data_IF_301483361336
#
_entry.id   IF_301483361336
#
_cell.length_a   1.000
_cell.length_b   1.000
_cell.length_c   1.000
_cell.angle_alpha   90.00
_cell.angle_beta   90.00
_cell.angle_gamma   90.00
#
_symmetry.space_group_name_H-M   'P 1'
#
loop_
_entity.id
_entity.type
_entity.pdbx_description
1 polymer ?
#
# COMPACT_ATOMS: atom_id res chain seq x y z
N UNK A 1 -23.40 13.86 13.57
CA UNK A 1 -22.76 14.87 13.70
C UNK A 1 -21.98 15.41 12.92
N UNK A 2 -21.28 16.12 11.99
CA UNK A 2 -20.13 16.55 11.47
C UNK A 2 -19.48 17.53 12.38
N UNK A 3 -17.88 17.52 12.53
CA UNK A 3 -17.01 18.43 12.73
C UNK A 3 -16.32 19.17 12.05
N UNK A 4 -15.95 20.13 11.59
CA UNK A 4 -15.23 21.12 10.69
C UNK A 4 -14.70 21.62 10.81
N UNK A 5 -13.38 21.67 10.69
CA UNK A 5 -12.16 22.81 11.23
C UNK A 5 -11.37 23.48 9.90
N UNK A 6 -12.18 24.71 10.06
CA UNK A 6 -11.38 25.15 8.60
C UNK A 6 -10.11 26.10 9.26
N UNK A 7 -9.41 26.13 7.86
CA UNK A 7 -8.23 26.59 8.48
C UNK A 7 -7.40 27.79 7.80
N UNK A 8 -6.66 28.44 8.53
CA UNK A 8 -7.03 30.05 8.21
C UNK A 8 -6.68 30.30 6.79
N UNK A 9 -6.59 31.27 6.13
CA UNK A 9 -6.08 31.59 4.80
C UNK A 9 -4.89 31.74 4.63
N UNK A 10 -4.20 30.83 3.69
CA UNK A 10 -2.88 30.51 3.49
C UNK A 10 -2.55 30.46 2.25
N UNK A 11 -1.06 31.42 1.88
CA UNK A 11 -0.62 31.40 0.38
C UNK A 11 -1.04 29.77 0.00
N UNK A 12 -1.05 28.82 0.42
CA UNK A 12 -1.22 27.28 -0.15
C UNK A 12 -2.65 26.79 0.24
N UNK A 13 -3.25 26.20 -0.49
CA UNK A 13 -4.68 25.84 0.06
C UNK A 13 -4.43 24.36 0.80
N UNK A 14 -4.84 24.78 2.23
CA UNK A 14 -4.92 23.59 3.35
C UNK A 14 -6.14 23.23 3.07
N UNK A 15 -6.31 22.09 2.81
CA UNK A 15 -7.68 21.27 3.16
C UNK A 15 -8.52 21.66 4.45
N UNK A 16 -9.84 21.69 4.38
CA UNK A 16 -10.72 22.03 5.44
C UNK A 16 -10.79 20.43 6.25
N UNK A 17 -10.71 20.25 7.41
CA UNK A 17 -10.17 18.82 8.11
C UNK A 17 -12.02 18.21 8.34
N UNK A 18 -12.56 17.25 8.44
CA UNK A 18 -13.45 16.86 9.02
C UNK A 18 -13.29 15.50 9.38
N UNK A 19 -14.56 15.42 10.45
CA UNK A 19 -14.54 14.51 11.23
C UNK A 19 -15.91 14.10 11.54
N UNK A 20 -16.24 12.99 11.41
CA UNK A 20 -17.43 12.28 11.25
C UNK A 20 -18.10 11.93 12.73
N UNK A 21 -18.57 12.26 13.91
CA UNK A 21 -19.34 11.38 14.75
C UNK A 21 -20.50 10.70 14.50
N UNK A 22 -20.76 9.47 14.43
CA UNK A 22 -21.79 9.09 14.61
C UNK A 22 -21.99 7.76 15.50
N UNK A 23 -23.47 7.94 16.04
CA UNK A 23 -23.89 6.86 17.15
C UNK A 23 -24.87 6.10 15.84
N UNK A 24 -24.66 4.92 15.98
CA UNK A 24 -25.04 3.91 14.96
C UNK A 24 -26.53 3.58 15.69
N UNK A 25 -27.57 3.67 14.97
CA UNK A 25 -29.09 2.84 15.59
C UNK A 25 -29.17 1.47 16.24
N UNK A 26 -29.77 1.26 17.44
CA UNK A 26 -29.63 0.42 18.10
C UNK A 26 -30.84 -0.80 17.23
N UNK A 27 -30.50 -1.84 17.30
CA UNK A 27 -30.95 -2.95 16.71
C UNK A 27 -32.43 -3.18 17.54
N UNK A 28 -33.75 -3.04 16.77
CA UNK A 28 -35.03 -2.74 16.55
C UNK A 28 -35.60 -4.14 17.97
N UNK A 29 -34.55 -5.15 18.13
CA UNK A 29 -34.61 -6.23 18.77
C UNK A 29 -34.49 -6.21 20.58
N UNK A 30 -33.65 -5.10 20.08
CA UNK A 30 -33.61 -4.71 21.80
C UNK A 30 -34.16 -3.95 22.79
N UNK A 31 -34.79 -4.46 24.48
CA UNK A 31 -35.53 -3.69 24.76
C UNK A 31 -35.13 -2.43 24.77
N UNK A 32 -35.91 -1.72 25.02
CA UNK A 32 -35.47 0.04 25.40
C UNK A 32 -35.11 0.43 27.47
N UNK A 33 -33.97 0.44 27.40
CA UNK A 33 -33.81 0.49 28.82
C UNK A 33 -34.77 1.71 29.35
N UNK A 34 -35.53 0.60 30.45
CA UNK A 34 -36.32 1.60 31.18
C UNK A 34 -36.19 3.24 31.70
N UNK A 35 -35.09 3.80 31.90
CA UNK A 35 -35.07 5.21 32.06
C UNK A 35 -35.45 5.58 30.40
N UNK A 36 -34.63 5.24 29.40
CA UNK A 36 -35.00 6.15 28.55
C UNK A 36 -36.70 6.09 28.19
N UNK A 37 -37.56 5.02 28.24
CA UNK A 37 -39.18 4.45 27.82
C UNK A 37 -39.35 5.49 29.51
N UNK A 38 -38.64 6.17 30.17
CA UNK A 38 -39.78 7.08 31.23
C UNK A 38 -39.43 8.08 30.60
N UNK A 39 -37.67 8.65 30.05
CA UNK A 39 -38.09 9.74 29.56
C UNK A 39 -38.78 10.07 28.00
N UNK A 40 -39.35 8.93 27.43
CA UNK A 40 -40.18 9.36 26.09
C UNK A 40 -41.41 9.15 26.41
N UNK A 41 -41.61 8.52 27.57
CA UNK A 41 -43.28 9.07 28.41
C UNK A 41 -43.71 10.12 28.77
N UNK A 42 -42.27 10.81 29.29
CA UNK A 42 -42.20 12.09 29.92
C UNK A 42 -42.77 13.33 28.49
N UNK A 43 -41.59 13.16 27.45
CA UNK A 43 -41.89 13.53 26.35
C UNK A 43 -43.31 13.92 25.49
N UNK A 44 -43.90 12.52 25.43
CA UNK A 44 -45.34 12.51 24.72
C UNK A 44 -46.32 13.14 25.96
N UNK A 45 -46.07 12.95 27.46
CA UNK A 45 -47.20 13.52 27.89
C UNK A 45 -47.07 15.11 28.01
N UNK A 46 -46.03 15.80 27.60
CA UNK A 46 -45.67 17.65 27.64
C UNK A 46 -45.66 17.66 25.84
N UNK A 47 -46.33 16.85 24.83
CA UNK A 47 -46.34 17.56 23.70
C UNK A 47 -44.93 17.48 22.88
N UNK A 48 -44.17 17.24 23.50
CA UNK A 48 -42.62 17.39 22.54
C UNK A 48 -41.94 16.42 21.95
N UNK A 49 -41.60 16.78 20.45
CA UNK A 49 -40.84 16.03 19.89
C UNK A 49 -40.29 14.70 20.04
N UNK A 50 -40.39 13.47 19.73
CA UNK A 50 -39.18 12.20 19.76
C UNK A 50 -37.82 12.65 19.03
N UNK A 51 -36.73 12.32 20.01
CA UNK A 51 -35.38 12.58 19.20
C UNK A 51 -35.15 11.79 18.53
N UNK A 52 -34.77 12.43 17.12
CA UNK A 52 -33.82 11.22 16.12
C UNK A 52 -33.50 10.04 16.36
N UNK A 53 -32.70 9.96 17.49
CA UNK A 53 -31.81 9.45 17.76
C UNK A 53 -31.64 8.92 18.95
N UNK A 54 -32.25 7.01 19.51
CA UNK A 54 -32.20 6.86 21.29
C UNK A 54 -31.47 7.54 21.94
N UNK A 55 -30.14 7.65 21.71
CA UNK A 55 -28.81 8.16 22.24
C UNK A 55 -28.88 9.48 22.58
N UNK A 56 -29.84 10.38 22.03
CA UNK A 56 -29.89 11.29 22.63
C UNK A 56 -31.02 11.52 23.96
N UNK A 57 -31.42 10.35 24.34
CA UNK A 57 -31.31 10.35 25.98
C UNK A 57 -30.78 9.99 26.60
N UNK A 58 -29.56 9.42 26.56
CA UNK A 58 -28.26 9.53 27.26
C UNK A 58 -27.67 10.77 27.40
N UNK A 59 -27.51 11.02 29.08
CA UNK A 59 -26.72 12.02 29.04
C UNK A 59 -25.20 12.43 28.51
N UNK A 60 -24.42 11.91 28.37
CA UNK A 60 -23.25 11.78 27.77
C UNK A 60 -23.21 11.90 25.79
N UNK A 61 -23.98 11.38 25.77
CA UNK A 61 -24.32 11.49 23.82
C UNK A 61 -25.36 12.02 23.58
N UNK A 62 -26.12 12.20 24.77
CA UNK A 62 -27.20 13.74 24.11
C UNK A 62 -26.77 14.97 23.71
N UNK A 63 -25.66 15.72 23.40
CA UNK A 63 -25.08 16.99 22.97
C UNK A 63 -24.54 16.77 21.60
N UNK A 64 -23.63 16.01 21.56
CA UNK A 64 -23.36 15.28 19.84
C UNK A 64 -24.55 14.66 19.68
N UNK A 65 -25.36 14.31 19.98
CA UNK A 65 -26.15 13.40 19.33
C UNK A 65 -27.64 14.42 18.32
N UNK A 66 -27.66 15.57 19.48
CA UNK A 66 -28.92 16.91 18.73
C UNK A 66 -27.95 18.05 17.89
N UNK A 67 -26.69 17.93 17.78
CA UNK A 67 -25.82 18.39 16.82
C UNK A 67 -25.36 18.01 15.42
N UNK A 68 -26.12 18.68 14.27
CA UNK A 68 -26.13 18.53 13.20
C UNK A 68 -24.75 18.71 12.86
N UNK A 69 -23.73 20.04 13.06
CA UNK A 69 -22.48 20.42 12.56
C UNK A 69 -22.10 21.51 13.77
N UNK A 70 -20.49 21.09 14.06
CA UNK A 70 -19.42 21.99 14.42
C UNK A 70 -18.51 22.43 13.86
N UNK A 71 -18.76 24.08 13.73
CA UNK A 71 -17.37 24.52 13.06
C UNK A 71 -16.36 25.23 13.68
N UNK A 72 -15.15 24.84 13.44
CA UNK A 72 -14.06 25.55 14.34
C UNK A 72 -13.56 26.98 13.08
N UNK A 73 -13.67 27.60 13.13
CA UNK A 73 -13.09 28.61 12.16
C UNK A 73 -11.91 29.36 12.88
N UNK A 74 -10.42 28.92 12.23
CA UNK A 74 -9.41 29.68 12.84
C UNK A 74 -8.93 30.74 12.38
N UNK A 75 -9.80 31.43 11.07
CA UNK A 75 -9.17 32.78 11.08
C UNK A 75 -9.89 33.69 11.47
N UNK A 76 -11.54 33.83 12.25
CA UNK A 76 -11.95 34.38 12.78
C UNK A 76 -12.18 34.23 14.70
N UNK A 77 -11.45 32.90 14.55
CA UNK A 77 -11.70 31.95 16.15
C UNK A 77 -12.84 32.10 16.93
N UNK A 78 -13.53 31.41 16.12
CA UNK A 78 -14.92 31.43 16.39
C UNK A 78 -15.40 29.28 16.29
N UNK A 79 -16.26 29.22 17.05
CA UNK A 79 -17.07 27.82 17.07
C UNK A 79 -18.55 28.20 16.47
N UNK A 80 -19.13 27.60 15.76
CA UNK A 80 -20.21 27.71 15.32
C UNK A 80 -21.09 26.49 15.52
N UNK A 81 -21.80 26.01 16.00
CA UNK A 81 -22.83 24.82 16.53
C UNK A 81 -24.44 25.07 15.95
N UNK A 82 -24.38 23.98 14.93
CA UNK A 82 -25.57 24.05 13.85
C UNK A 82 -26.27 22.62 14.77
N UNK A 83 -27.94 22.44 15.48
CA UNK A 83 -28.59 22.19 15.61
C UNK A 83 -29.61 21.15 14.66
N UNK A 84 -30.12 20.21 14.98
CA UNK A 84 -31.10 19.66 14.50
C UNK A 84 -32.28 20.21 14.11
N UNK A 85 -32.75 21.06 15.36
CA UNK A 85 -33.92 21.98 15.00
C UNK A 85 -33.80 22.98 13.78
N UNK A 86 -32.29 23.50 13.54
CA UNK A 86 -32.24 24.65 12.11
C UNK A 86 -31.50 25.62 13.59
N UNK A 87 -31.17 25.66 14.67
CA UNK A 87 -31.01 26.49 15.65
C UNK A 87 -29.44 26.69 15.33
N UNK A 88 -28.91 27.82 15.59
CA UNK A 88 -27.52 27.88 15.13
C UNK A 88 -26.75 28.99 16.80
N UNK A 89 -25.92 28.45 17.19
CA UNK A 89 -24.89 29.09 18.27
C UNK A 89 -23.65 29.30 17.58
N UNK A 90 -22.96 30.78 18.31
CA UNK A 90 -21.60 31.13 17.98
C UNK A 90 -20.59 31.31 19.47
N UNK A 91 -19.93 30.71 19.60
CA UNK A 91 -18.68 31.39 20.58
C UNK A 91 -17.32 31.62 20.12
N UNK A 92 -16.70 32.79 20.82
CA UNK A 92 -15.24 32.76 20.55
C UNK A 92 -14.51 31.49 21.27
N UNK A 93 -13.59 31.04 20.95
CA UNK A 93 -12.71 30.17 21.42
C UNK A 93 -11.48 31.10 21.96
N UNK A 94 -10.70 30.22 23.10
CA UNK A 94 -9.40 30.66 24.02
C UNK A 94 -8.24 30.96 22.64
N UNK A 95 -7.29 31.46 22.86
CA UNK A 95 -5.94 31.55 21.79
C UNK A 95 -5.30 30.23 22.31
N UNK A 96 -5.42 29.81 23.31
CA UNK A 96 -4.82 27.90 23.70
C UNK A 96 -5.47 26.75 22.42
N UNK A 97 -6.88 27.10 22.64
CA UNK A 97 -8.05 26.14 22.19
C UNK A 97 -7.20 26.59 20.35
N UNK A 98 -7.23 27.94 19.94
CA UNK A 98 -6.52 27.93 18.88
C UNK A 98 -5.19 27.57 18.01
N UNK A 99 -4.14 27.90 19.34
CA UNK A 99 -3.00 26.96 19.10
C UNK A 99 -2.79 25.16 19.26
N UNK A 100 -4.02 24.64 20.04
CA UNK A 100 -4.05 23.51 19.64
C UNK A 100 -4.70 22.96 18.22
N UNK A 101 -5.41 23.51 18.10
CA UNK A 101 -5.86 23.21 16.60
C UNK A 101 -4.97 23.73 15.57
N UNK A 102 -4.51 24.76 15.86
CA UNK A 102 -3.48 24.80 14.50
C UNK A 102 -2.40 23.91 14.31
N UNK A 103 -1.52 23.33 15.67
CA UNK A 103 -0.93 21.77 15.83
C UNK A 103 -1.83 20.94 14.60
N UNK A 104 -2.78 20.56 15.27
CA UNK A 104 -3.83 19.74 14.37
C UNK A 104 -3.83 19.53 12.71
N UNK A 105 -3.86 21.12 11.78
CA UNK A 105 -3.56 21.43 11.12
C UNK A 105 -2.27 20.63 10.37
N UNK A 106 -1.09 21.51 11.36
CA UNK A 106 0.34 20.94 10.73
C UNK A 106 0.53 19.68 10.99
N UNK A 107 -0.48 18.79 11.20
CA UNK A 107 -0.03 17.51 11.82
C UNK A 107 -0.69 16.87 10.54
N UNK A 108 -1.88 17.15 10.13
CA UNK A 108 -2.73 16.57 8.91
C UNK A 108 -2.02 16.99 7.83
N UNK A 109 -1.57 18.09 7.48
CA UNK A 109 -0.23 18.67 6.73
C UNK A 109 0.82 18.05 6.40
N UNK A 110 1.11 17.75 7.39
CA UNK A 110 2.58 16.84 7.45
C UNK A 110 2.07 15.44 6.77
N UNK A 111 1.35 15.21 7.40
CA UNK A 111 0.74 13.37 7.38
C UNK A 111 0.62 13.48 5.40
N UNK A 112 -0.31 14.44 5.03
CA UNK A 112 -0.45 14.56 3.42
C UNK A 112 0.77 14.25 2.92
N UNK A 113 1.35 15.41 3.05
CA UNK A 113 2.90 15.33 2.69
C UNK A 113 3.95 13.88 2.42
N UNK A 114 3.58 13.24 3.53
CA UNK A 114 4.17 11.94 4.11
C UNK A 114 3.43 10.88 3.48
N UNK A 115 2.45 11.07 2.72
CA UNK A 115 1.73 9.95 2.63
C UNK A 115 1.87 10.13 1.03
N UNK A 116 2.14 11.07 0.16
CA UNK A 116 2.34 11.34 -1.12
C UNK A 116 3.78 10.82 -1.65
N UNK A 117 4.81 11.13 -0.53
CA UNK A 117 6.13 10.79 -0.43
C UNK A 117 6.18 9.29 -0.68
N UNK A 118 5.46 8.29 0.11
CA UNK A 118 5.35 7.30 0.09
C UNK A 118 4.71 6.68 -1.20
N UNK A 119 3.95 7.39 -1.85
CA UNK A 119 2.82 6.62 -2.99
C UNK A 119 4.02 6.98 -4.01
N UNK A 120 5.07 8.24 -3.90
CA UNK A 120 5.84 8.33 -4.87
C UNK A 120 6.76 7.33 -4.76
N UNK A 121 7.29 6.93 -3.71
CA UNK A 121 8.60 5.69 -3.43
C UNK A 121 7.72 4.57 -3.87
N UNK A 122 6.75 3.70 -3.66
CA UNK A 122 6.57 2.94 -3.75
C UNK A 122 6.22 2.50 -5.17
N UNK A 123 5.30 3.51 -6.19
CA UNK A 123 5.52 3.69 -7.76
C UNK A 123 7.29 3.65 -8.16
N UNK A 124 8.22 4.00 -7.51
CA UNK A 124 9.84 3.99 -7.79
C UNK A 124 9.82 2.79 -7.68
N UNK A 125 9.65 2.03 -6.57
CA UNK A 125 9.95 0.57 -6.45
C UNK A 125 9.18 -0.29 -6.93
N UNK A 126 7.93 -0.25 -7.78
CA UNK A 126 7.27 -0.90 -8.42
C UNK A 126 7.90 -1.09 -10.42
N UNK A 127 8.23 0.47 -10.61
CA UNK A 127 9.14 0.28 -11.60
C UNK A 127 10.28 -0.41 -11.99
N UNK A 128 11.10 0.02 -10.87
CA UNK A 128 12.34 -0.55 -11.27
C UNK A 128 12.37 -2.00 -10.62
N UNK A 129 11.52 -2.72 -9.81
CA UNK A 129 11.08 -3.90 -10.20
C UNK A 129 10.77 -4.34 -11.50
N UNK A 130 9.81 -3.63 -12.16
CA UNK A 130 9.28 -4.46 -13.60
C UNK A 130 10.32 -4.45 -14.39
N UNK A 131 11.38 -3.41 -14.28
CA UNK A 131 12.49 -3.07 -15.13
C UNK A 131 13.44 -4.38 -15.19
N UNK A 132 13.52 -4.70 -13.31
CA UNK A 132 15.17 -5.31 -13.47
C UNK A 132 14.32 -6.59 -14.21
N UNK A 133 13.06 -7.10 -13.94
CA UNK A 133 12.23 -8.61 -14.22
C UNK A 133 12.12 -8.67 -15.79
N UNK A 134 12.04 -7.42 -16.45
CA UNK A 134 12.25 -7.29 -17.75
C UNK A 134 13.32 -7.48 -18.34
N UNK A 135 14.72 -6.54 -18.06
CA UNK A 135 16.16 -7.34 -18.12
C UNK A 135 16.65 -8.79 -17.91
N UNK A 136 15.72 -9.49 -16.51
CA UNK A 136 16.34 -10.68 -16.42
C UNK A 136 15.91 -11.58 -17.77
N UNK A 137 14.44 -11.29 -18.13
CA UNK A 137 13.64 -12.37 -18.97
C UNK A 137 13.95 -12.29 -20.31
N UNK A 138 15.34 -11.01 -20.77
CA UNK A 138 15.37 -10.62 -21.67
C UNK A 138 16.85 -11.35 -22.22
N UNK A 139 17.72 -11.45 -20.76
CA UNK A 139 18.82 -12.23 -20.78
C UNK A 139 18.63 -13.38 -20.66
N UNK A 140 17.51 -14.39 -19.80
CA UNK A 140 17.08 -15.51 -20.04
C UNK A 140 16.78 -15.82 -21.76
N UNK A 141 16.05 -15.28 -22.61
CA UNK A 141 15.82 -15.81 -23.57
C UNK A 141 17.13 -15.33 -24.84
N UNK A 142 18.02 -14.45 -24.35
CA UNK A 142 19.39 -14.72 -25.08
C UNK A 142 20.09 -16.02 -24.68
N UNK A 143 20.23 -16.40 -23.43
CA UNK A 143 20.75 -17.56 -23.02
C UNK A 143 20.23 -19.12 -23.56
N UNK A 144 19.05 -19.13 -23.91
CA UNK A 144 18.07 -20.07 -24.30
C UNK A 144 18.67 -20.26 -26.23
N UNK A 145 18.38 -19.18 -26.51
CA UNK A 145 19.06 -19.01 -28.13
C UNK A 145 20.38 -19.17 -28.25
N UNK A 146 21.40 -18.71 -27.16
CA UNK A 146 22.72 -19.16 -27.30
C UNK A 146 22.61 -20.34 -27.29
N UNK A 147 22.11 -21.24 -26.46
CA UNK A 147 21.88 -22.83 -25.93
C UNK A 147 21.75 -23.67 -27.07
N UNK A 148 20.66 -23.20 -27.73
CA UNK A 148 19.93 -24.19 -29.17
C UNK A 148 20.83 -23.44 -30.62
N UNK A 149 21.66 -22.67 -30.42
CA UNK A 149 22.78 -22.48 -31.65
C UNK A 149 23.51 -23.10 -31.84
N UNK A 150 24.22 -23.21 -30.00
CA UNK A 150 25.28 -24.25 -29.97
C UNK A 150 25.24 -25.73 -30.24
N UNK A 151 23.72 -26.22 -29.62
CA UNK A 151 23.08 -27.28 -30.04
C UNK A 151 23.25 -27.67 -31.22
N UNK A 152 22.53 -26.67 -32.33
CA UNK A 152 22.31 -26.73 -33.83
C UNK A 152 23.79 -27.17 -34.22
N UNK A 153 24.88 -25.85 -34.29
CA UNK A 153 25.98 -26.39 -34.70
C UNK A 153 27.05 -27.93 -34.01
N UNK A 154 26.80 -28.39 -33.34
CA UNK A 154 27.24 -29.50 -32.86
C UNK A 154 26.53 -30.65 -33.26
N UNK A 155 25.23 -31.08 -33.64
CA UNK A 155 24.56 -31.33 -34.35
C UNK A 155 25.07 -32.08 -35.49
N UNK A 156 25.33 -30.24 -36.44
CA UNK A 156 25.66 -30.42 -37.90
C UNK A 156 27.18 -30.90 -37.75
N UNK A 157 28.18 -30.73 -36.79
CA UNK A 157 29.31 -31.02 -37.30
C UNK A 157 29.40 -32.68 -36.96
N UNK A 158 28.81 -33.13 -36.00
CA UNK A 158 28.57 -34.81 -35.75
C UNK A 158 27.76 -35.31 -37.31
N UNK A 159 26.93 -34.67 -37.95
CA UNK A 159 26.55 -35.09 -39.04
C UNK A 159 28.12 -35.16 -40.08
N UNK A 160 28.64 -34.52 -40.19
CA UNK A 160 29.65 -33.77 -41.02
C UNK A 160 30.69 -34.68 -41.11
N UNK A 161 30.99 -35.20 -39.66
CA UNK A 161 32.27 -36.09 -39.24
C UNK A 161 31.33 -37.46 -39.47
N UNK A 162 30.56 -37.98 -39.84
CA UNK A 162 30.11 -39.32 -40.01
C UNK A 162 29.76 -39.55 -41.43
N UNK A 163 29.79 -38.03 -42.44
CA UNK A 163 29.67 -38.49 -43.48
C UNK A 163 31.47 -38.63 -43.58
N UNK A 164 32.38 -37.76 -43.40
CA UNK A 164 33.90 -37.93 -43.04
C UNK A 164 34.47 -39.15 -43.16
N UNK A 165 33.68 -40.30 -41.45
CA UNK A 165 33.65 -41.71 -41.61
C UNK A 165 33.15 -42.03 -42.49
N UNK A 166 32.48 -42.28 -43.44
CA UNK A 166 31.69 -43.22 -44.40
C UNK A 166 32.41 -43.46 -45.23
N UNK A 167 33.21 -41.68 -45.80
CA UNK A 167 33.66 -41.91 -46.66
C UNK A 167 35.36 -42.38 -46.78
N UNK A 168 35.77 -42.84 -45.52
CA UNK A 168 37.25 -43.45 -45.51
C UNK A 168 37.10 -44.77 -44.97
N UNK A 169 35.69 -45.29 -45.67
CA UNK A 169 35.78 -47.06 -45.08
C UNK A 169 36.29 -47.76 -47.00
N UNK A 170 36.03 -46.65 -47.57
CA UNK A 170 36.20 -46.87 -49.33
C UNK A 170 37.72 -47.04 -49.74
N UNK A 171 38.72 -46.79 -49.10
CA UNK A 171 39.85 -46.87 -49.80
C UNK A 171 40.73 -47.91 -48.88
N UNK A 172 41.54 -48.71 -49.73
CA UNK A 172 42.29 -49.81 -49.08
C UNK A 172 43.50 -49.22 -48.36
N UNK A 173 43.91 -50.28 -47.21
CA UNK A 173 45.60 -49.91 -46.58
C UNK A 173 46.55 -49.75 -46.91
N UNK A 174 47.45 -49.02 -46.43
CA UNK A 174 49.16 -49.22 -46.37
C UNK A 174 49.05 -48.68 -44.72
N UNK A 175 50.31 -49.66 -44.68
CA UNK A 175 51.15 -49.74 -42.64
C UNK A 175 52.18 -48.97 -42.77
N UNK A 176 52.96 -48.58 -41.67
CA UNK A 176 53.40 -48.94 -40.92
C UNK A 176 54.01 -47.46 -39.67
N UNK A 177 53.64 -47.93 -38.39
CA UNK A 177 54.92 -47.97 -37.39
C UNK A 177 54.89 -46.36 -36.93
N UNK A 178 55.11 -46.04 -35.25
CA UNK A 178 55.80 -45.03 -34.84
C UNK A 178 55.10 -44.97 -33.38
N UNK A 179 55.91 -45.30 -32.35
CA UNK A 179 55.58 -45.64 -31.34
C UNK A 179 56.32 -43.78 -30.45
N UNK A 180 55.39 -43.40 -29.32
CA UNK A 180 56.04 -43.72 -28.24
C UNK A 180 55.04 -42.55 -27.23
N UNK A 181 54.61 -42.94 -26.14
CA UNK A 181 53.93 -42.18 -24.78
C UNK A 181 54.93 -41.72 -24.76
N UNK A 182 54.43 -40.53 -23.50
CA UNK A 182 54.01 -40.77 -22.27
C UNK A 182 52.54 -40.25 -21.86
N UNK A 183 51.82 -40.41 -20.67
CA UNK A 183 51.86 -40.41 -19.34
C UNK A 183 50.76 -39.33 -18.89
N UNK A 184 49.51 -39.06 -18.67
CA UNK A 184 48.94 -38.68 -17.54
C UNK A 184 49.57 -36.92 -16.99
N UNK A 185 48.15 -36.44 -16.74
CA UNK A 185 47.77 -35.92 -15.41
C UNK A 185 46.50 -35.86 -15.46
N UNK A 186 45.25 -36.53 -14.73
CA UNK A 186 43.71 -36.30 -14.32
C UNK A 186 44.44 -35.05 -13.61
N UNK A 187 43.35 -33.84 -13.62
CA UNK A 187 42.85 -33.14 -12.53
C UNK A 187 41.44 -32.99 -12.39
N UNK A 188 41.40 -33.84 -11.49
CA UNK A 188 39.73 -33.75 -10.70
C UNK A 188 40.22 -32.41 -9.60
N UNK A 189 39.27 -31.52 -9.94
CA UNK A 189 39.31 -30.76 -8.68
C UNK A 189 38.77 -29.29 -9.22
N UNK A 190 37.24 -28.61 -8.84
CA UNK A 190 36.46 -28.29 -7.61
C UNK A 190 35.27 -27.80 -8.47
N UNK A 191 34.01 -28.82 -7.81
CA UNK A 191 32.43 -28.07 -8.28
C UNK A 191 33.03 -26.17 -8.33
N UNK A 192 31.75 -25.51 -9.05
CA UNK A 192 31.53 -24.29 -8.87
C UNK A 192 30.57 -24.17 -8.37
N UNK A 193 30.12 -24.72 -7.41
CA UNK A 193 29.00 -25.27 -6.56
C UNK A 193 29.02 -24.96 -4.95
N UNK A 194 30.13 -24.17 -4.64
CA UNK A 194 30.40 -24.06 -3.48
C UNK A 194 31.14 -22.66 -3.04
N UNK A 195 31.00 -22.00 -3.38
CA UNK A 195 31.63 -20.28 -3.71
C UNK A 195 30.73 -19.25 -3.76
N UNK A 196 29.53 -19.04 -3.54
CA UNK A 196 27.96 -18.77 -3.49
C UNK A 196 27.66 -18.99 -2.67
N UNK A 197 27.78 -18.80 -1.05
CA UNK A 197 26.96 -19.16 0.30
C UNK A 197 27.55 -18.33 1.59
N UNK A 198 28.50 -17.30 0.85
CA UNK A 198 29.21 -16.66 2.17
C UNK A 198 29.17 -15.05 2.00
N UNK A 199 28.90 -14.36 1.18
CA UNK A 199 28.75 -13.12 0.68
C UNK A 199 26.81 -12.18 0.69
N UNK A 200 25.86 -13.02 1.36
CA UNK A 200 24.61 -12.34 1.35
C UNK A 200 24.07 -13.25 2.35
N UNK A 201 23.52 -12.05 3.72
CA UNK A 201 23.55 -12.47 4.79
C UNK A 201 23.48 -12.98 6.25
N UNK A 202 22.93 -11.94 7.15
CA UNK A 202 23.15 -11.03 7.57
C UNK A 202 24.57 -10.72 8.44
#
# INVERSE_FOLDING_TARGET
MLIKLTPPPSPAPTPTILFALAFPDLPGNLPVPPAWAAQLARLVADDLEAPPALHALDRAAALPALLAEVQFDLSQGRVTCAFLDGATEEWSFADECREMLSKVICDVEQSGRAEERAREWTKKVEAERERVAREEREREEEREAEMERAYEAKTQSLRAKGKEKEQSLNSPSTSLKGTTRPKSRLHKSRSLLMALVHVFLP
#
